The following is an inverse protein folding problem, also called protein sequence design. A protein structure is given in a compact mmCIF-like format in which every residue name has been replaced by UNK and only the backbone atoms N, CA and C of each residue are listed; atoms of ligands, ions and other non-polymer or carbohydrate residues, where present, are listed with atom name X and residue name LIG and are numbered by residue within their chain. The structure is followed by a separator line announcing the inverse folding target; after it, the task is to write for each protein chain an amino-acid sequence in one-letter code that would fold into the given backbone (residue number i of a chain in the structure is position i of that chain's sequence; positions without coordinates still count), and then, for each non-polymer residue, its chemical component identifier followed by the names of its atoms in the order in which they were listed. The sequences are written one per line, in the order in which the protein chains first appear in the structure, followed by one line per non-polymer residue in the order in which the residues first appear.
data_IF_523557765384
#
_entry.id   IF_523557765384
#
_cell.length_a   1.000
_cell.length_b   1.000
_cell.length_c   1.000
_cell.angle_alpha   90.00
_cell.angle_beta   90.00
_cell.angle_gamma   90.00
#
_symmetry.space_group_name_H-M   'P 1'
#
loop_
_entity.id
_entity.type
_entity.pdbx_description
1 polymer ?
#
# COMPACT_ATOMS: atom_id res chain seq x y z
N UNK A 1 14.58 -8.27 17.38
CA UNK A 1 14.48 -9.13 15.51
C UNK A 1 15.68 -8.76 14.95
N UNK A 2 15.82 -10.22 15.02
CA UNK A 2 17.11 -10.62 14.17
C UNK A 2 16.92 -10.38 12.40
N UNK A 3 18.05 -9.75 11.86
CA UNK A 3 18.21 -8.92 10.97
C UNK A 3 17.50 -8.04 10.05
N UNK A 4 16.69 -7.31 11.09
CA UNK A 4 16.35 -5.56 11.17
C UNK A 4 17.46 -4.96 12.05
N UNK A 5 17.03 -3.81 11.34
CA UNK A 5 17.85 -2.54 11.95
C UNK A 5 17.43 -2.50 13.66
N UNK A 6 18.68 -2.39 14.45
CA UNK A 6 18.44 -2.40 15.72
C UNK A 6 17.69 -1.22 16.27
N UNK A 7 17.49 -0.08 15.76
CA UNK A 7 16.65 0.85 16.37
C UNK A 7 15.58 0.53 16.26
N UNK A 8 14.82 -0.61 15.86
CA UNK A 8 13.54 -1.16 15.68
C UNK A 8 13.42 -2.26 17.40
N UNK A 9 12.39 -1.78 17.96
CA UNK A 9 12.35 -2.72 19.43
C UNK A 9 11.19 -4.08 19.28
N UNK A 10 10.47 -4.29 18.11
CA UNK A 10 9.57 -4.90 18.02
C UNK A 10 9.03 -4.87 16.96
N UNK A 11 8.17 -5.79 16.75
CA UNK A 11 7.03 -5.97 15.04
C UNK A 11 6.73 -4.76 14.87
N UNK A 12 5.76 -4.34 15.98
CA UNK A 12 4.73 -2.55 15.84
C UNK A 12 5.37 -1.85 15.31
N UNK A 13 6.68 -1.97 16.68
CA UNK A 13 7.29 -0.34 16.27
C UNK A 13 8.03 -0.22 14.89
N UNK A 14 8.52 -1.68 14.04
CA UNK A 14 9.05 -1.53 12.72
C UNK A 14 8.05 -1.14 11.96
N UNK A 15 6.77 -1.46 12.04
CA UNK A 15 5.47 -1.13 11.07
C UNK A 15 5.29 0.20 11.10
N UNK A 16 5.03 0.40 12.31
CA UNK A 16 4.62 2.23 12.58
C UNK A 16 5.34 2.75 11.98
N UNK A 17 6.89 2.22 11.95
CA UNK A 17 7.94 3.01 11.96
C UNK A 17 8.29 3.54 10.54
N UNK A 18 8.30 2.31 9.70
CA UNK A 18 8.40 2.31 8.35
C UNK A 18 7.26 3.02 7.63
N UNK A 19 6.05 3.23 8.04
CA UNK A 19 4.82 3.48 7.67
C UNK A 19 4.96 5.02 7.61
N UNK A 20 5.73 5.73 9.35
CA UNK A 20 5.96 7.12 9.65
C UNK A 20 6.56 7.29 8.59
N UNK A 21 7.89 7.08 8.81
CA UNK A 21 9.06 7.43 7.45
C UNK A 21 9.13 7.89 6.53
N UNK A 22 7.98 6.65 5.47
CA UNK A 22 7.73 6.61 4.19
C UNK A 22 6.87 8.07 4.38
N UNK A 23 5.79 7.69 4.86
CA UNK A 23 4.29 8.75 4.42
C UNK A 23 4.22 9.68 4.98
N UNK A 24 4.51 9.87 6.50
CA UNK A 24 4.47 11.30 7.68
C UNK A 24 5.78 12.05 6.88
N UNK A 25 6.82 11.61 6.91
CA UNK A 25 7.90 12.11 7.17
C UNK A 25 8.47 12.73 5.61
N UNK A 26 7.74 11.59 4.91
CA UNK A 26 8.22 11.96 2.96
C UNK A 26 9.65 11.55 2.48
N UNK A 27 10.20 11.16 3.39
CA UNK A 27 11.11 9.73 2.75
C UNK A 27 10.74 8.37 1.78
N UNK A 28 10.73 9.20 1.04
CA UNK A 28 9.76 8.31 -0.04
C UNK A 28 11.43 7.37 -0.55
N UNK A 29 12.30 8.02 -0.54
CA UNK A 29 14.03 7.21 -1.11
C UNK A 29 14.02 5.62 -0.22
N UNK A 30 13.20 5.40 1.49
CA UNK A 30 13.65 4.91 1.95
C UNK A 30 12.97 3.72 1.12
N UNK A 31 12.00 3.64 0.50
CA UNK A 31 11.68 2.37 0.22
C UNK A 31 12.68 1.84 -0.61
N UNK A 32 13.71 1.94 -1.03
CA UNK A 32 14.39 1.55 -1.88
C UNK A 32 15.42 0.60 -0.97
N UNK A 33 15.34 1.13 0.77
CA UNK A 33 15.55 -0.05 1.66
C UNK A 33 15.19 -0.60 2.21
N UNK A 34 13.92 -0.30 2.42
CA UNK A 34 12.55 -1.16 3.35
C UNK A 34 11.53 -2.34 2.31
N UNK A 35 11.65 -2.01 1.15
CA UNK A 35 10.49 -2.70 0.17
C UNK A 35 11.73 -3.52 -1.08
N UNK A 36 11.66 -4.72 -0.80
CA UNK A 36 12.45 -5.63 -1.35
C UNK A 36 12.25 -5.31 -3.01
N UNK A 37 13.47 -5.33 -3.99
CA UNK A 37 13.58 -4.95 -5.49
C UNK A 37 12.68 -6.00 -6.22
N UNK A 38 12.79 -7.45 -6.05
CA UNK A 38 11.51 -7.93 -6.58
C UNK A 38 9.87 -8.44 -6.14
N UNK A 39 9.76 -7.70 -4.82
CA UNK A 39 8.19 -7.71 -4.66
C UNK A 39 7.03 -7.07 -5.44
N UNK A 40 6.27 -7.95 -4.92
CA UNK A 40 4.84 -7.85 -5.29
C UNK A 40 3.70 -7.08 -4.32
N UNK A 41 3.17 -6.14 -5.11
CA UNK A 41 1.98 -5.04 -4.05
C UNK A 41 1.15 -5.25 -4.87
N UNK A 42 -0.37 -5.92 -4.01
CA UNK A 42 -1.57 -6.93 -4.74
C UNK A 42 -2.33 -5.46 -3.96
N UNK A 43 -3.13 -4.86 -4.70
CA UNK A 43 -4.73 -4.61 -4.68
C UNK A 43 -5.76 -4.75 -5.28
N UNK A 44 -6.86 -4.39 -4.86
CA UNK A 44 -8.10 -4.31 -5.47
C UNK A 44 -7.98 -3.48 -6.92
N UNK A 45 -7.13 -2.39 -7.28
CA UNK A 45 -7.30 -1.83 -8.05
C UNK A 45 -5.76 -2.07 -8.98
N UNK A 46 -5.09 -2.86 -8.74
CA UNK A 46 -3.59 -3.24 -9.61
C UNK A 46 -2.89 -4.01 -9.10
N UNK A 47 -2.12 -4.47 -9.89
CA UNK A 47 -0.75 -5.56 -9.24
C UNK A 47 0.33 -4.89 -9.52
N UNK A 48 1.61 -4.12 -8.78
CA UNK A 48 2.79 -3.30 -8.76
C UNK A 48 3.38 -4.48 -8.41
N UNK A 49 4.15 -4.72 -9.31
CA UNK A 49 5.66 -5.58 -9.39
C UNK A 49 7.56 -4.50 -8.90
N UNK A 50 7.88 -4.76 -8.46
CA UNK A 50 9.02 -4.17 -8.56
C UNK A 50 8.90 -2.80 -7.58
N UNK A 51 10.00 -3.19 -6.86
CA UNK A 51 10.14 -1.74 -5.71
C UNK A 51 10.11 -0.36 -6.62
N UNK A 52 10.92 -0.21 -7.83
CA UNK A 52 11.03 0.96 -8.53
C UNK A 52 9.61 1.60 -8.93
N UNK A 53 8.81 0.56 -9.46
CA UNK A 53 7.15 0.64 -10.06
C UNK A 53 6.37 0.73 -8.29
N UNK A 54 6.96 0.69 -7.60
CA UNK A 54 6.45 0.81 -6.15
C UNK A 54 6.42 2.18 -5.95
N UNK A 55 7.34 2.76 -6.12
CA UNK A 55 8.11 4.11 -5.39
C UNK A 55 7.06 5.13 -6.96
N UNK A 56 7.07 4.87 -8.14
CA UNK A 56 6.02 5.70 -9.27
C UNK A 56 4.77 5.51 -8.63
N UNK A 57 4.39 5.20 -8.20
CA UNK A 57 3.01 4.59 -7.59
C UNK A 57 2.44 5.31 -6.48
N UNK A 58 3.35 5.16 -6.09
CA UNK A 58 3.33 6.02 -4.46
C UNK A 58 3.73 7.51 -4.98
N UNK A 59 4.50 8.12 -5.79
CA UNK A 59 4.84 9.37 -6.42
C UNK A 59 3.46 9.85 -6.79
N UNK A 60 2.53 8.86 -7.65
CA UNK A 60 1.73 9.08 -8.62
C UNK A 60 0.32 9.68 -7.79
N UNK A 61 0.45 8.62 -6.19
CA UNK A 61 -0.51 9.39 -5.55
C UNK A 61 -0.47 10.35 -4.51
N UNK A 62 0.75 10.40 -4.26
CA UNK A 62 1.10 11.80 -3.58
C UNK A 62 1.09 12.96 -4.65
N UNK A 63 1.35 12.99 -5.57
CA UNK A 63 0.67 13.90 -6.48
C UNK A 63 -0.44 14.35 -6.75
N UNK A 64 -1.58 13.24 -6.94
CA UNK A 64 -3.08 13.39 -6.41
C UNK A 64 -3.76 13.68 -5.23
N UNK A 65 -2.81 13.60 -4.68
CA UNK A 65 -3.43 13.82 -3.00
C UNK A 65 -2.11 14.45 -2.25
N UNK A 66 -1.43 15.96 -2.22
CA UNK A 66 -0.33 16.14 -2.04
C UNK A 66 -0.60 16.26 -0.15
N UNK A 67 -1.68 16.29 0.20
CA UNK A 67 -1.72 16.33 2.07
C UNK A 67 -1.95 15.31 2.83
N UNK A 68 -2.01 14.18 1.56
CA UNK A 68 -2.19 12.74 2.24
C UNK A 68 -1.71 12.49 3.83
N UNK A 69 -2.23 12.47 4.85
CA UNK A 69 -1.72 11.77 5.97
C UNK A 69 -2.08 10.40 6.60
N UNK A 70 -1.23 9.58 6.78
CA UNK A 70 -1.73 7.71 7.09
C UNK A 70 -1.36 8.27 8.23
N UNK A 71 -2.70 7.57 9.12
CA UNK A 71 -2.71 7.41 10.97
C UNK A 71 -2.54 5.87 10.96
N UNK A 72 -1.69 5.10 11.73
CA UNK A 72 -2.00 4.05 11.76
C UNK A 72 -2.88 4.06 13.11
N UNK A 73 -3.09 3.12 12.64
CA UNK A 73 -4.58 2.70 14.29
C UNK A 73 -3.90 1.18 15.09
N UNK A 74 -3.77 0.44 14.49
CA UNK A 74 -3.50 -1.15 15.06
C UNK A 74 -2.67 -1.92 14.27
N UNK A 75 -1.51 -3.04 14.68
CA UNK A 75 -0.86 -3.35 14.37
C UNK A 75 -1.23 -4.90 14.76
N UNK A 76 -1.54 -6.23 14.10
CA UNK A 76 -1.40 -7.32 14.43
C UNK A 76 -0.62 -7.96 13.61
N UNK A 77 -0.06 -9.10 13.97
CA UNK A 77 1.08 -9.62 13.57
C UNK A 77 1.17 -11.48 14.32
N UNK A 78 2.40 -12.17 13.32
CA UNK A 78 2.62 -13.36 13.82
C UNK A 78 4.15 -13.72 13.74
N UNK A 79 4.88 -14.68 13.99
CA UNK A 79 6.03 -15.10 13.72
C UNK A 79 5.84 -16.06 12.29
N UNK A 80 6.94 -16.18 11.26
CA UNK A 80 6.92 -17.15 10.38
C UNK A 80 8.23 -17.76 10.17
N UNK A 81 8.10 -18.74 11.04
CA UNK A 81 9.88 -19.89 11.31
C UNK A 81 9.96 -20.50 10.37
N UNK A 82 8.79 -20.47 9.19
CA UNK A 82 9.27 -21.04 7.61
C UNK A 82 9.96 -20.28 6.72
N UNK A 83 9.38 -18.70 7.11
CA UNK A 83 10.23 -17.86 6.02
C UNK A 83 11.49 -17.42 6.90
N UNK A 84 11.89 -17.52 8.05
CA UNK A 84 13.28 -17.43 8.83
C UNK A 84 14.13 -17.61 7.88
N UNK A 85 15.54 -17.10 8.40
CA UNK A 85 16.90 -17.82 8.05
C UNK A 85 17.82 -17.63 8.94
N UNK A 86 19.07 -18.39 8.66
CA UNK A 86 20.10 -18.13 9.76
C UNK A 86 20.49 -17.01 10.08
N UNK A 87 20.08 -15.78 9.50
CA UNK A 87 20.69 -13.96 9.88
C UNK A 87 19.09 -13.64 9.78
N UNK A 88 17.96 -13.72 9.67
CA UNK A 88 16.93 -13.01 10.14
C UNK A 88 15.79 -13.64 10.44
N UNK A 89 14.77 -13.15 11.34
CA UNK A 89 13.64 -13.45 12.00
C UNK A 89 12.67 -13.27 10.20
N UNK A 90 11.27 -14.04 10.50
CA UNK A 90 10.41 -13.50 9.71
C UNK A 90 9.30 -13.54 10.32
N UNK A 91 8.33 -12.51 9.93
CA UNK A 91 6.38 -12.29 10.25
C UNK A 91 6.06 -11.94 9.20
N UNK A 92 4.68 -12.38 9.97
CA UNK A 92 3.47 -11.29 8.85
C UNK A 92 2.67 -10.66 9.86
N UNK A 93 2.32 -9.73 8.67
CA UNK A 93 1.82 -8.52 9.38
C UNK A 93 0.73 -7.79 8.93
N UNK A 94 -0.72 -7.35 9.44
CA UNK A 94 -1.88 -6.59 9.50
C UNK A 94 -1.77 -5.24 10.11
N UNK A 95 -1.50 -4.25 9.05
CA UNK A 95 -1.46 -2.74 9.54
C UNK A 95 -3.24 -2.56 8.93
N UNK A 96 -3.84 -2.13 10.23
CA UNK A 96 -4.96 -0.74 10.03
C UNK A 96 -4.46 0.37 10.29
N UNK A 97 -5.13 1.20 9.02
CA UNK A 97 -4.68 2.87 8.54
C UNK A 97 -6.12 3.52 8.51
N UNK A 98 -5.85 4.53 9.33
CA UNK A 98 -6.90 5.94 8.74
C UNK A 98 -6.11 7.10 7.54
N UNK A 99 -6.69 6.80 6.77
CA UNK A 99 -5.92 8.05 5.52
C UNK A 99 -7.27 8.62 5.71
N UNK A 100 -6.65 10.54 5.83
CA UNK A 100 -7.18 11.62 5.19
C UNK A 100 -6.65 12.36 4.21
N UNK A 101 -7.14 12.92 3.55
CA UNK A 101 -6.40 13.55 1.93
C UNK A 101 -7.53 14.54 1.66
N UNK A 102 -6.62 15.15 0.51
CA UNK A 102 -8.17 16.28 -0.31
C UNK A 102 -7.26 16.03 -1.39
N UNK A 103 -8.60 15.96 -2.49
CA UNK A 103 -8.66 15.67 -4.43
C UNK A 103 -8.08 16.78 -4.74
N UNK A 104 -6.87 17.05 -4.60
CA UNK A 104 -6.52 18.69 -5.23
C UNK A 104 -5.86 18.70 -6.37
N UNK A 105 -5.44 17.76 -7.38
CA UNK A 105 -4.92 17.09 -8.23
C UNK A 105 -5.43 16.25 -9.05
N UNK A 106 -5.75 16.24 -10.35
CA UNK A 106 -5.82 14.91 -11.50
C UNK A 106 -4.80 13.86 -11.63
N UNK A 107 -5.49 12.47 -11.35
CA UNK A 107 -4.52 11.18 -11.22
C UNK A 107 -5.46 10.46 -11.55
N UNK A 108 -5.88 9.14 -10.47
CA UNK A 108 -6.65 7.55 -10.88
C UNK A 108 -8.02 8.10 -10.70
N UNK A 109 -8.60 9.31 -9.65
CA UNK A 109 -9.78 9.58 -9.68
C UNK A 109 -10.63 10.65 -10.57
N UNK A 110 -9.33 11.61 -11.81
CA UNK A 110 -9.85 11.98 -12.60
C UNK A 110 -9.45 13.74 -12.39
N UNK A 111 -10.31 14.40 -12.92
CA UNK A 111 -10.31 15.77 -12.44
C UNK A 111 -10.61 15.70 -11.02
N UNK A 112 -9.58 17.12 -10.01
CA UNK A 112 -9.59 17.54 -8.97
C UNK A 112 -10.88 18.13 -8.65
N UNK A 113 -11.48 17.49 -7.40
CA UNK A 113 -12.60 17.87 -6.57
C UNK A 113 -12.82 18.88 -5.76
N UNK A 114 -11.73 19.06 -5.08
CA UNK A 114 -11.70 19.63 -3.77
C UNK A 114 -11.55 19.29 -2.51
N UNK A 115 -12.67 17.75 -2.64
CA UNK A 115 -13.20 17.49 -1.93
C UNK A 115 -11.85 16.75 -0.50
N UNK A 116 -12.35 16.57 0.99
CA UNK A 116 -11.76 15.84 1.39
C UNK A 116 -12.14 14.87 1.15
N UNK A 117 -11.56 13.80 1.64
CA UNK A 117 -12.10 12.50 1.70
C UNK A 117 -10.75 11.55 2.80
N UNK A 118 -12.07 10.58 3.52
CA UNK A 118 -11.05 9.52 4.99
C UNK A 118 -11.59 8.49 4.55
N UNK A 119 -10.49 7.51 4.49
CA UNK A 119 -10.52 6.10 4.15
C UNK A 119 -9.67 5.38 4.95
N UNK A 120 -10.09 3.94 4.97
CA UNK A 120 -9.58 2.58 5.49
C UNK A 120 -8.62 2.28 4.59
N UNK A 121 -7.53 1.63 5.29
CA UNK A 121 -6.22 0.59 4.48
C UNK A 121 -6.08 0.02 5.36
N UNK A 122 -5.87 -1.27 5.12
CA UNK A 122 -5.19 -2.54 5.83
C UNK A 122 -4.01 -2.93 4.72
N UNK A 123 -2.93 -3.01 5.50
CA UNK A 123 -1.65 -3.35 4.61
C UNK A 123 -1.08 -4.43 5.09
N UNK A 124 -1.06 -5.95 4.68
CA UNK A 124 -0.83 -7.03 4.82
C UNK A 124 0.48 -7.20 4.53
N UNK A 125 1.82 -7.55 4.82
CA UNK A 125 3.03 -7.43 4.76
C UNK A 125 3.72 -8.97 5.28
N UNK A 126 4.66 -9.34 4.20
CA UNK A 126 5.10 -10.41 4.60
C UNK A 126 6.93 -9.59 4.94
N UNK A 127 7.24 -9.73 5.95
CA UNK A 127 8.28 -8.59 6.51
C UNK A 127 9.95 -10.12 6.64
N UNK A 128 11.01 -9.69 5.91
CA UNK A 128 11.87 -10.38 6.25
C UNK A 128 13.81 -9.82 6.11
N UNK A 129 14.76 -9.55 6.57
CA UNK A 129 15.80 -9.00 6.21
C UNK A 129 15.52 -7.01 6.13
N UNK A 130 14.75 -6.94 7.55
CA UNK A 130 14.93 -5.39 7.43
C UNK A 130 13.74 -5.06 5.81
N UNK A 131 13.34 -5.87 5.75
CA UNK A 131 12.29 -5.27 4.32
C UNK A 131 10.73 -5.88 4.36
N UNK A 132 9.57 -5.66 3.44
CA UNK A 132 8.93 -5.85 3.30
C UNK A 132 9.42 -6.96 1.95
N UNK A 133 8.37 -7.92 1.94
CA UNK A 133 9.31 -8.73 0.75
C UNK A 133 7.71 -9.02 0.40
N UNK A 134 6.60 -9.34 0.73
CA UNK A 134 5.49 -8.95 -0.23
C UNK A 134 4.23 -8.38 0.33
N UNK A 135 3.21 -7.84 -0.13
CA UNK A 135 2.15 -6.81 -0.06
C UNK A 135 0.96 -7.22 0.11
N UNK A 136 0.65 -7.22 0.69
CA UNK A 136 -1.37 -7.07 0.14
C UNK A 136 -1.91 -5.52 0.91
N UNK A 137 -2.49 -4.51 -0.02
CA UNK A 137 -3.08 -3.38 0.34
C UNK A 137 -4.11 -3.11 -0.31
N UNK A 138 -5.23 -3.21 0.99
CA UNK A 138 -7.00 -2.93 0.48
C UNK A 138 -7.23 -1.23 1.26
N UNK A 139 -7.43 -0.71 0.09
CA UNK A 139 -8.06 0.30 0.07
C UNK A 139 -8.95 0.97 0.36
N UNK A 140 -10.11 1.48 0.91
CA UNK A 140 -11.83 1.89 0.38
C UNK A 140 -11.97 2.84 -0.18
N UNK A 141 -11.99 2.47 -1.69
CA UNK A 141 -11.74 3.15 -2.90
C UNK A 141 -13.22 3.45 -2.94
N UNK A 142 -14.23 2.48 -2.58
CA UNK A 142 -15.18 2.76 -2.88
C UNK A 142 -15.77 3.98 -1.67
N UNK A 143 -15.42 3.87 -0.68
CA UNK A 143 -15.28 4.90 0.39
C UNK A 143 -14.90 6.37 -0.59
N UNK A 144 -13.91 6.20 -0.97
CA UNK A 144 -13.24 7.71 -1.84
C UNK A 144 -13.98 8.17 -3.17
N UNK A 145 -14.68 6.99 -3.49
CA UNK A 145 -15.58 7.40 -5.02
C UNK A 145 -16.78 7.92 -4.30
N UNK A 146 -16.98 7.43 -3.02
CA UNK A 146 -18.69 8.32 -3.15
C UNK A 146 -18.43 9.41 -2.02
N UNK A 147 -17.69 10.10 -1.70
CA UNK A 147 -17.38 11.15 -0.83
C UNK A 147 -16.76 11.62 -1.90
N UNK A 148 -15.99 11.23 -3.23
CA UNK A 148 -16.21 12.37 -4.29
C UNK A 148 -17.56 12.83 -5.03
N UNK A 149 -18.51 12.34 -4.69
CA UNK A 149 -19.80 12.39 -5.00
C UNK A 149 -20.30 11.21 -6.08
N UNK A 150 -19.83 10.28 -6.24
CA UNK A 150 -19.95 9.89 -7.61
C UNK A 150 -20.43 8.23 -7.11
N UNK A 151 -20.84 7.53 -8.00
CA UNK A 151 -20.99 6.01 -7.82
C UNK A 151 -19.76 5.44 -8.28
N UNK A 152 -19.62 4.54 -7.48
CA UNK A 152 -18.89 3.64 -7.36
C UNK A 152 -18.37 2.53 -8.50
N UNK A 153 -19.74 1.91 -8.73
CA UNK A 153 -19.98 0.83 -9.55
C UNK A 153 -19.96 1.54 -11.27
N UNK A 154 -20.29 2.95 -11.49
CA UNK A 154 -20.48 3.80 -12.89
C UNK A 154 -18.97 4.15 -12.64
N UNK A 155 -18.05 4.39 -11.62
CA UNK A 155 -16.64 4.79 -11.19
C UNK A 155 -15.99 3.60 -12.03
N UNK A 156 -15.93 2.05 -11.51
CA UNK A 156 -15.51 1.41 -11.82
C UNK A 156 -15.59 0.81 -13.41
N UNK A 157 -17.09 0.90 -13.80
CA UNK A 157 -17.28 0.21 -15.56
C UNK A 157 -16.41 1.74 -16.11
N UNK A 158 -16.11 2.58 -15.99
CA UNK A 158 -15.70 4.17 -16.40
C UNK A 158 -13.90 3.68 -16.72
N UNK A 159 -13.60 3.59 -15.30
CA UNK A 159 -12.19 2.72 -15.17
C UNK A 159 -11.80 1.89 -16.04
N UNK A 160 -12.48 0.88 -15.88
CA UNK A 160 -12.27 -0.55 -17.03
C UNK A 160 -12.37 0.11 -18.54
N UNK A 161 -12.95 0.97 -19.18
CA UNK A 161 -12.98 1.46 -20.38
C UNK A 161 -12.52 2.51 -21.14
N UNK A 162 -11.49 3.19 -19.49
CA UNK A 162 -10.20 3.88 -19.98
C UNK A 162 -8.96 3.42 -20.50
N UNK A 163 -8.85 1.77 -19.19
CA UNK A 163 -7.66 0.96 -19.18
C UNK A 163 -7.90 -0.11 -20.54
N UNK A 164 -8.96 0.33 -21.72
CA UNK A 164 -9.09 -0.77 -22.94
C UNK A 164 -10.04 -1.70 -22.66
N UNK A 165 -10.61 -1.58 -21.75
CA UNK A 165 -11.65 -2.88 -21.25
C UNK A 165 -11.23 -3.79 -20.26
N UNK A 166 -12.23 -4.36 -19.72
CA UNK A 166 -12.13 -5.62 -18.90
C UNK A 166 -10.92 -6.94 -19.43
N UNK A 167 -10.24 -7.16 -21.03
CA UNK A 167 -9.65 -8.20 -21.00
C UNK A 167 -7.89 -7.51 -21.45
N UNK A 168 -7.91 -6.45 -21.20
CA UNK A 168 -6.78 -5.72 -20.67
C UNK A 168 -6.06 -4.94 -19.27
N UNK A 169 -7.10 -5.28 -18.35
CA UNK A 169 -6.85 -4.79 -16.87
C UNK A 169 -6.32 -5.80 -16.59
N UNK A 170 -5.53 -6.05 -15.55
CA UNK A 170 -4.62 -6.52 -15.01
C UNK A 170 -5.50 -7.29 -14.16
N UNK A 171 -5.16 -8.98 -13.80
CA UNK A 171 -5.93 -10.23 -13.39
C UNK A 171 -5.54 -9.96 -12.26
N UNK A 172 -6.37 -10.52 -11.00
CA UNK A 172 -5.97 -10.62 -9.95
C UNK A 172 -5.05 -11.94 -9.61
N UNK A 173 -3.96 -12.07 -9.41
CA UNK A 173 -3.33 -13.02 -8.74
C UNK A 173 -4.51 -14.09 -8.20
N UNK A 174 -4.46 -15.26 -8.97
CA UNK A 174 -5.55 -16.45 -8.51
C UNK A 174 -4.19 -17.50 -8.30
N UNK A 175 -3.72 -17.71 -6.46
CA UNK A 175 -3.35 -18.85 -6.09
C UNK A 175 -3.89 -19.76 -7.17
N UNK A 176 -3.03 -20.94 -7.82
CA UNK A 176 -4.09 -22.49 -7.89
C UNK A 176 -4.02 -22.89 -6.93
N UNK A 177 -5.39 -23.41 -6.67
CA UNK A 177 -5.38 -24.38 -5.75
C UNK A 177 -5.56 -25.88 -6.17
N UNK A 178 -3.86 -26.05 -6.99
CA UNK A 178 -3.17 -27.43 -6.89
C UNK A 178 -2.58 -27.26 -5.72
#
# INVERSE_FOLDING_TARGET
MRGFDPKWQDVPHYIIGITKEIWEDRKIGSLRGLYADGLIVRSPASVVVDNSNVIAATMATLAEFPDRALLGEDVIWCDDPDGATDTSDAFLSSHRLICTATHNRAGMYGAPTGKQVAYRILADCWCRENGVQDEWLVRDQGAIVRQMGWDPKQFAIDLIEREGGAEKCVQPFHPSLD
#
